data_IF_112406564460
#
_entry.id   IF_112406564460
#
_cell.length_a   1.000
_cell.length_b   1.000
_cell.length_c   1.000
_cell.angle_alpha   90.00
_cell.angle_beta   90.00
_cell.angle_gamma   90.00
#
_symmetry.space_group_name_H-M   'P 1'
#
loop_
_entity.id
_entity.type
_entity.pdbx_description
1 polymer ?
#
# COMPACT_ATOMS: atom_id res chain seq x y z
N UNK A 1 -61.48 2.86 -15.21
CA UNK A 1 -59.67 2.35 -15.78
C UNK A 1 -59.03 3.37 -14.88
N UNK A 2 -58.33 2.46 -13.44
CA UNK A 2 -57.71 3.33 -12.78
C UNK A 2 -56.12 2.10 -12.80
N UNK A 3 -55.38 2.65 -13.38
CA UNK A 3 -54.07 1.78 -13.47
C UNK A 3 -53.21 2.65 -12.01
N UNK A 4 -52.93 1.64 -11.24
CA UNK A 4 -51.99 2.09 -9.96
C UNK A 4 -50.98 1.21 -10.52
N UNK A 5 -50.06 1.97 -10.12
CA UNK A 5 -48.03 2.02 -10.56
C UNK A 5 -48.00 1.33 -9.25
N UNK A 6 -47.22 0.70 -9.55
CA UNK A 6 -46.12 -0.78 -8.10
C UNK A 6 -44.37 0.07 -8.47
N UNK A 7 -44.49 0.77 -7.41
CA UNK A 7 -42.97 1.75 -7.06
C UNK A 7 -42.17 0.57 -6.85
N UNK A 8 -41.31 0.24 -7.67
CA UNK A 8 -39.91 -0.38 -7.62
C UNK A 8 -38.70 0.14 -6.12
N UNK A 9 -38.63 0.03 -5.20
CA UNK A 9 -37.41 0.19 -4.46
C UNK A 9 -36.20 0.07 -4.73
N UNK A 10 -35.82 0.68 -5.96
CA UNK A 10 -33.98 -0.36 -5.73
C UNK A 10 -33.20 1.11 -5.05
N UNK A 11 -32.73 0.04 -3.85
CA UNK A 11 -31.71 -0.02 -2.95
C UNK A 11 -30.44 0.26 -3.51
N UNK A 12 -29.74 1.63 -3.75
CA UNK A 12 -28.59 1.14 -4.61
C UNK A 12 -27.53 1.60 -3.17
N UNK A 13 -26.88 0.23 -2.90
CA UNK A 13 -25.96 -0.05 -2.13
C UNK A 13 -24.56 0.06 -2.35
N UNK A 14 -23.87 1.36 -2.37
CA UNK A 14 -22.79 1.50 -2.50
C UNK A 14 -21.48 0.44 -1.78
N UNK A 15 -21.34 -0.74 -2.29
CA UNK A 15 -20.11 -1.22 -1.39
C UNK A 15 -18.90 -0.90 -1.49
N UNK A 16 -18.02 -0.08 -0.71
CA UNK A 16 -16.82 0.49 -1.00
C UNK A 16 -15.87 -0.81 -1.52
N UNK A 17 -15.54 -1.34 -2.83
CA UNK A 17 -14.51 -2.26 -3.22
C UNK A 17 -13.06 -2.80 -1.79
N UNK A 18 -13.02 -1.84 -1.24
CA UNK A 18 -11.84 -2.10 0.07
C UNK A 18 -12.28 -1.59 1.52
N UNK A 19 -13.15 -2.84 1.99
CA UNK A 19 -13.30 -2.50 3.31
C UNK A 19 -11.79 -3.13 3.71
N UNK A 20 -11.75 -2.27 5.29
CA UNK A 20 -10.50 -2.75 5.68
C UNK A 20 -10.39 -4.09 6.85
N UNK A 21 -9.56 -4.82 6.58
CA UNK A 21 -9.97 -6.28 8.00
C UNK A 21 -9.35 -5.93 9.37
N UNK A 22 -10.29 -6.45 10.29
CA UNK A 22 -10.05 -6.19 11.40
C UNK A 22 -8.89 -6.48 12.25
N UNK A 23 -7.79 -6.10 12.65
CA UNK A 23 -6.40 -6.29 13.20
C UNK A 23 -6.75 -6.98 14.27
N UNK A 24 -6.32 -8.08 14.40
CA UNK A 24 -6.45 -9.22 15.78
C UNK A 24 -5.13 -9.08 16.45
N UNK A 25 -5.30 -8.39 17.61
CA UNK A 25 -4.17 -7.19 18.21
C UNK A 25 -3.48 -8.36 18.94
N UNK A 26 -1.47 -8.94 18.97
CA UNK A 26 -0.91 -9.44 19.68
C UNK A 26 0.39 -9.16 20.24
N UNK A 27 -0.08 -9.15 21.67
CA UNK A 27 1.06 -8.66 22.63
C UNK A 27 2.60 -8.28 22.23
N UNK A 28 3.45 -6.98 22.17
CA UNK A 28 4.90 -6.60 22.72
C UNK A 28 5.65 -7.26 23.28
N UNK A 29 6.65 -7.69 22.33
CA UNK A 29 7.80 -8.07 23.30
C UNK A 29 8.97 -7.28 22.41
N UNK A 30 9.68 -6.68 23.58
CA UNK A 30 10.66 -5.98 23.45
C UNK A 30 12.02 -7.15 22.62
N UNK A 31 12.82 -6.46 21.86
CA UNK A 31 13.85 -7.51 22.03
C UNK A 31 15.33 -6.62 22.02
N UNK A 32 16.06 -6.65 22.59
CA UNK A 32 17.03 -6.22 23.26
C UNK A 32 18.30 -6.15 22.10
N UNK A 33 18.66 -4.70 21.77
CA UNK A 33 19.82 -4.38 20.95
C UNK A 33 21.03 -5.35 21.65
N UNK A 34 21.75 -5.83 21.01
CA UNK A 34 22.84 -6.55 21.25
C UNK A 34 24.58 -6.36 20.09
N UNK A 35 24.45 -4.94 20.28
CA UNK A 35 25.80 -4.57 20.04
C UNK A 35 26.85 -4.30 21.17
N UNK A 36 28.00 -5.00 21.05
CA UNK A 36 29.30 -5.36 22.27
C UNK A 36 29.53 -6.29 21.99
N UNK A 37 30.97 -7.01 21.39
CA UNK A 37 32.11 -7.88 21.50
C UNK A 37 32.98 -7.81 20.25
N UNK A 38 33.31 -7.01 19.53
CA UNK A 38 34.59 -7.28 19.05
C UNK A 38 35.95 -6.69 19.98
N UNK A 39 36.56 -7.51 20.53
CA UNK A 39 37.70 -7.06 21.35
C UNK A 39 38.58 -8.08 21.67
N UNK A 40 39.79 -8.13 20.93
CA UNK A 40 41.12 -8.50 21.37
C UNK A 40 41.57 -9.69 22.50
N UNK A 41 42.17 -10.75 21.95
CA UNK A 41 43.14 -11.68 22.19
C UNK A 41 44.13 -12.23 21.46
N UNK A 42 44.96 -11.98 22.17
CA UNK A 42 46.57 -12.14 21.54
C UNK A 42 47.08 -13.45 21.51
N UNK A 43 47.91 -14.27 20.66
CA UNK A 43 48.62 -14.90 20.56
C UNK A 43 49.32 -16.04 21.73
N UNK A 44 48.35 -17.44 21.32
CA UNK A 44 48.89 -18.46 21.76
C UNK A 44 49.63 -19.87 20.41
N UNK A 45 51.07 -20.09 20.57
CA UNK A 45 51.52 -20.78 20.34
C UNK A 45 51.25 -21.98 20.52
N UNK A 46 50.90 -22.78 19.68
CA UNK A 46 51.73 -24.37 19.61
C UNK A 46 51.25 -25.89 18.34
N UNK A 47 52.09 -26.20 18.43
CA UNK A 47 52.18 -27.36 17.42
C UNK A 47 51.48 -27.68 16.14
N UNK A 48 52.50 -28.13 15.05
CA UNK A 48 52.44 -28.73 13.98
C UNK A 48 52.03 -30.03 14.06
N UNK A 49 50.96 -30.36 13.11
CA UNK A 49 50.54 -31.71 12.72
C UNK A 49 50.82 -31.55 11.49
N UNK A 50 51.28 -32.81 11.03
CA UNK A 50 51.26 -33.19 9.47
C UNK A 50 49.80 -33.44 9.09
N UNK A 51 49.29 -32.68 8.32
CA UNK A 51 47.79 -33.07 7.63
C UNK A 51 48.00 -33.31 6.28
N UNK A 52 47.93 -34.48 5.44
CA UNK A 52 47.74 -34.77 4.40
C UNK A 52 46.99 -33.66 3.58
N UNK A 53 47.42 -33.47 2.34
CA UNK A 53 46.48 -32.24 1.55
C UNK A 53 45.17 -32.80 1.18
N UNK A 54 44.44 -32.72 1.73
CA UNK A 54 43.00 -31.98 1.31
C UNK A 54 43.00 -31.51 0.55
N UNK A 55 42.60 -32.12 -0.75
CA UNK A 55 42.30 -31.48 -2.22
C UNK A 55 40.52 -30.41 -1.31
N UNK A 56 40.55 -29.14 -1.85
CA UNK A 56 39.78 -28.40 -1.45
C UNK A 56 38.65 -28.89 -2.66
N UNK A 57 37.38 -29.25 -1.79
CA UNK A 57 35.99 -29.67 -3.13
C UNK A 57 35.98 -28.21 -3.94
N UNK A 58 36.51 -28.22 -5.13
CA UNK A 58 35.84 -26.83 -6.05
C UNK A 58 34.76 -27.09 -5.73
N UNK A 59 33.51 -25.85 -4.78
CA UNK A 59 32.53 -25.43 -5.16
C UNK A 59 32.17 -24.90 -6.31
N UNK A 60 31.65 -26.10 -7.31
CA UNK A 60 31.20 -25.48 -8.28
C UNK A 60 30.18 -24.31 -8.33
N UNK A 61 30.83 -23.56 -9.17
CA UNK A 61 30.14 -22.38 -9.65
C UNK A 61 29.20 -23.12 -10.81
N UNK A 62 28.11 -22.91 -10.51
CA UNK A 62 26.76 -23.19 -10.96
C UNK A 62 27.32 -21.89 -11.51
N UNK A 63 27.28 -21.54 -13.20
CA UNK A 63 27.02 -20.81 -14.38
C UNK A 63 25.34 -20.31 -14.12
N UNK A 64 25.46 -18.93 -13.12
CA UNK A 64 24.09 -18.88 -13.40
C UNK A 64 24.11 -17.40 -14.13
N UNK A 65 23.25 -18.30 -15.62
CA UNK A 65 22.98 -17.32 -16.82
C UNK A 65 21.92 -16.38 -16.71
N UNK A 66 22.43 -15.32 -16.63
CA UNK A 66 21.79 -14.26 -16.06
C UNK A 66 20.67 -14.43 -17.16
N UNK A 67 19.08 -13.97 -16.23
CA UNK A 67 18.00 -14.12 -17.06
C UNK A 67 17.33 -13.13 -17.99
N UNK A 68 17.00 -13.40 -18.98
CA UNK A 68 16.46 -12.59 -19.69
C UNK A 68 14.97 -12.15 -19.79
N UNK A 69 15.12 -10.72 -20.12
CA UNK A 69 13.75 -10.12 -19.84
C UNK A 69 12.93 -11.01 -20.17
N UNK A 70 12.68 -11.96 -21.17
CA UNK A 70 11.05 -12.63 -20.91
C UNK A 70 11.38 -13.71 -20.22
N UNK A 71 12.31 -14.29 -19.99
CA UNK A 71 12.11 -15.00 -18.15
C UNK A 71 11.50 -14.22 -17.04
N UNK A 72 11.84 -13.03 -17.26
CA UNK A 72 11.56 -12.07 -15.59
C UNK A 72 9.98 -12.11 -16.28
N UNK A 73 9.36 -11.47 -17.37
CA UNK A 73 7.92 -11.42 -17.46
C UNK A 73 7.20 -12.92 -17.42
N UNK A 74 8.01 -14.26 -17.84
CA UNK A 74 7.42 -15.24 -17.71
C UNK A 74 7.37 -15.16 -15.68
N UNK A 75 7.48 -14.94 -15.51
CA UNK A 75 7.54 -14.85 -13.68
C UNK A 75 6.53 -14.22 -12.82
N UNK A 76 6.32 -13.03 -13.32
CA UNK A 76 4.84 -12.64 -13.30
C UNK A 76 3.71 -13.60 -13.82
N UNK A 77 3.79 -14.26 -15.13
CA UNK A 77 2.84 -15.41 -15.37
C UNK A 77 2.73 -16.57 -14.47
N UNK A 78 3.94 -16.62 -13.53
CA UNK A 78 3.64 -17.70 -12.88
C UNK A 78 3.12 -17.24 -11.26
N UNK A 79 3.13 -16.46 -11.38
CA UNK A 79 2.27 -15.33 -9.63
C UNK A 79 1.44 -15.27 -9.91
N UNK A 80 0.75 -15.18 -11.40
CA UNK A 80 -0.48 -14.52 -11.76
C UNK A 80 -1.60 -15.56 -11.93
N UNK A 81 -0.84 -16.51 -12.63
CA UNK A 81 -1.65 -18.12 -12.40
C UNK A 81 -1.70 -18.37 -11.07
N UNK A 82 -0.81 -18.66 -9.83
CA UNK A 82 -1.32 -18.93 -8.83
C UNK A 82 -2.30 -18.26 -8.40
N UNK A 83 -2.79 -16.77 -8.47
CA UNK A 83 -3.82 -16.15 -8.02
C UNK A 83 -5.34 -16.87 -8.51
N UNK A 84 -4.96 -17.06 -10.29
CA UNK A 84 -5.76 -18.10 -10.46
C UNK A 84 -6.77 -19.35 -9.85
N UNK A 85 -5.49 -19.53 -9.38
CA UNK A 85 -6.19 -21.30 -8.37
C UNK A 85 -6.68 -21.18 -7.07
N UNK A 86 -7.50 -19.39 -6.93
CA UNK A 86 -8.13 -19.62 -5.51
C UNK A 86 -7.31 -19.53 -4.38
N UNK A 87 -5.84 -20.48 -4.39
CA UNK A 87 -5.44 -21.72 -3.38
C UNK A 87 -4.22 -20.64 -2.77
N UNK A 88 -4.44 -19.68 -1.53
CA UNK A 88 -3.66 -18.83 -0.85
C UNK A 88 -1.89 -19.56 -0.94
N UNK A 89 -2.05 -21.10 -0.26
CA UNK A 89 -0.91 -21.76 -0.55
C UNK A 89 -0.14 -21.65 -1.68
N UNK A 90 -0.61 -21.88 -2.58
CA UNK A 90 -0.08 -21.83 -3.88
C UNK A 90 0.64 -20.51 -4.10
N UNK A 91 -0.38 -19.17 -4.16
CA UNK A 91 0.15 -17.91 -3.96
C UNK A 91 1.08 -18.24 -3.16
N UNK A 92 1.28 -18.09 -1.57
CA UNK A 92 2.26 -18.23 -0.81
C UNK A 92 3.51 -18.56 -1.02
N UNK A 93 3.49 -20.21 -1.68
CA UNK A 93 4.98 -20.57 -1.92
C UNK A 93 5.82 -20.29 -3.57
N UNK A 94 4.87 -19.35 -3.88
CA UNK A 94 5.84 -18.01 -4.87
C UNK A 94 6.57 -17.25 -4.25
N UNK A 95 6.99 -16.79 -2.73
CA UNK A 95 7.72 -16.15 -2.37
C UNK A 95 8.94 -17.00 -1.52
N UNK A 96 9.79 -16.37 -1.04
CA UNK A 96 11.17 -16.58 -0.62
C UNK A 96 10.57 -17.31 0.60
N UNK A 97 11.69 -17.88 1.14
CA UNK A 97 11.99 -18.01 2.87
C UNK A 97 11.95 -16.38 3.25
N UNK A 98 12.79 -15.62 2.87
CA UNK A 98 12.76 -14.37 3.80
C UNK A 98 12.28 -13.80 2.38
N UNK A 99 11.04 -13.22 2.75
CA UNK A 99 10.71 -12.12 1.78
C UNK A 99 9.78 -11.17 2.66
N UNK A 100 9.10 -9.77 1.49
CA UNK A 100 8.49 -8.89 2.52
C UNK A 100 7.75 -8.59 1.25
N UNK A 101 6.08 -8.60 1.48
CA UNK A 101 5.00 -8.08 0.87
C UNK A 101 4.13 -6.52 1.80
N UNK A 102 4.40 -5.76 0.67
CA UNK A 102 3.87 -4.54 1.17
C UNK A 102 2.45 -4.80 0.33
N UNK A 103 1.42 -4.95 0.68
CA UNK A 103 0.39 -4.85 -0.59
C UNK A 103 -0.47 -4.26 0.14
N UNK A 104 -1.66 -4.06 -1.26
CA UNK A 104 -2.04 -2.71 -1.63
C UNK A 104 -3.27 -2.53 -0.75
N UNK A 105 -3.72 -3.09 0.53
CA UNK A 105 -4.82 -2.74 0.99
C UNK A 105 -4.95 -3.33 2.51
N UNK A 106 -3.50 -3.31 3.18
CA UNK A 106 -3.02 -3.48 4.51
C UNK A 106 -1.82 -2.69 4.67
N UNK A 107 -1.81 -1.70 6.05
CA UNK A 107 -0.52 -1.26 6.64
C UNK A 107 -0.11 -2.07 6.94
N UNK A 108 -0.07 -3.11 7.24
CA UNK A 108 0.96 -4.20 7.64
C UNK A 108 1.72 -5.46 6.30
N UNK A 109 3.18 -4.80 6.96
CA UNK A 109 3.94 -6.00 6.17
C UNK A 109 3.61 -6.95 6.02
N UNK A 110 4.03 -8.32 5.38
CA UNK A 110 4.02 -9.97 5.46
C UNK A 110 5.74 -10.22 5.52
N UNK A 111 6.13 -10.57 6.19
CA UNK A 111 7.68 -10.98 6.31
C UNK A 111 7.50 -12.88 6.09
N UNK A 112 6.75 -13.16 6.17
CA UNK A 112 6.82 -15.08 6.57
C UNK A 112 5.67 -15.53 5.58
N UNK A 113 5.71 -16.83 5.31
CA UNK A 113 4.64 -18.01 4.61
C UNK A 113 3.39 -17.53 5.19
N UNK A 114 3.48 -17.70 6.56
CA UNK A 114 1.94 -17.44 7.06
C UNK A 114 0.88 -16.14 7.12
N UNK A 115 1.84 -15.28 7.20
CA UNK A 115 1.18 -14.14 6.97
C UNK A 115 1.16 -13.51 5.34
N UNK A 116 2.23 -13.51 4.54
CA UNK A 116 1.58 -13.96 3.28
C UNK A 116 0.15 -14.93 2.74
N UNK A 117 0.20 -15.81 3.04
CA UNK A 117 -0.76 -16.54 2.66
C UNK A 117 -2.62 -16.29 3.22
N UNK A 118 -2.23 -15.62 4.68
CA UNK A 118 -3.41 -15.04 5.83
C UNK A 118 -3.80 -14.11 4.58
N UNK A 119 -2.42 -12.90 4.41
CA UNK A 119 -3.72 -11.91 3.00
C UNK A 119 -4.16 -11.98 2.07
N UNK A 120 -3.45 -13.47 1.18
CA UNK A 120 -4.03 -13.78 0.29
C UNK A 120 -5.44 -15.00 0.09
N UNK A 121 -5.51 -15.37 1.86
CA UNK A 121 -6.71 -15.70 1.77
C UNK A 121 -8.61 -15.24 1.73
N UNK A 122 -7.83 -13.71 2.37
CA UNK A 122 -8.66 -12.28 2.11
C UNK A 122 -8.89 -12.06 0.76
N UNK A 123 -7.68 -11.60 -0.32
CA UNK A 123 -7.72 -11.58 -1.67
C UNK A 123 -7.72 -12.09 -2.28
N UNK A 124 -8.09 -13.13 -2.56
CA UNK A 124 -8.42 -14.88 -3.70
C UNK A 124 -9.53 -14.36 -3.49
N UNK A 125 -10.76 -14.26 -2.74
CA UNK A 125 -11.98 -13.98 -2.31
C UNK A 125 -12.91 -12.75 -3.34
N UNK A 126 -12.01 -12.04 -4.01
CA UNK A 126 -12.04 -10.91 -4.73
C UNK A 126 -11.66 -11.54 -6.87
N UNK A 127 -11.32 -12.66 -6.46
CA UNK A 127 -10.94 -13.47 -8.02
C UNK A 127 -9.90 -12.91 -8.71
N UNK A 128 -8.98 -12.03 -8.32
CA UNK A 128 -8.12 -11.06 -8.72
C UNK A 128 -7.35 -11.71 -9.74
N UNK A 129 -7.28 -10.93 -11.00
CA UNK A 129 -6.50 -11.07 -12.29
C UNK A 129 -5.46 -10.16 -12.31
N UNK A 130 -4.36 -10.25 -12.69
CA UNK A 130 -3.52 -8.91 -13.15
C UNK A 130 -3.28 -9.25 -14.53
N UNK A 131 -3.26 -7.98 -14.99
CA UNK A 131 -2.81 -7.56 -16.68
C UNK A 131 -1.46 -6.54 -16.47
N UNK A 132 -0.31 -6.71 -17.33
CA UNK A 132 0.61 -6.07 -17.28
C UNK A 132 0.22 -5.24 -18.78
N UNK A 133 0.10 -3.86 -19.11
CA UNK A 133 0.04 -3.01 -19.81
C UNK A 133 0.76 -2.46 -20.17
N UNK A 134 1.63 -2.39 -21.26
CA UNK A 134 2.39 -1.30 -21.81
C UNK A 134 2.19 -0.27 -21.96
N UNK A 135 2.63 0.96 -21.13
CA UNK A 135 2.14 2.56 -20.99
C UNK A 135 2.38 2.90 -23.12
N UNK A 136 1.40 3.79 -22.97
CA UNK A 136 1.50 4.55 -24.39
C UNK A 136 3.15 5.30 -24.31
N UNK A 137 3.25 5.60 -25.73
CA UNK A 137 4.19 6.21 -25.94
C UNK A 137 5.34 7.16 -25.04
N UNK A 138 3.55 8.24 -24.97
CA UNK A 138 3.81 9.40 -24.13
C UNK A 138 3.67 9.73 -22.84
N UNK A 139 3.57 8.33 -21.94
CA UNK A 139 3.54 8.13 -20.81
C UNK A 139 4.89 7.65 -20.52
N UNK A 140 5.66 6.93 -20.86
CA UNK A 140 6.93 5.99 -20.92
C UNK A 140 8.10 6.97 -19.54
N UNK A 141 8.06 8.43 -20.21
CA UNK A 141 8.65 9.33 -19.35
C UNK A 141 8.36 9.60 -17.88
N UNK A 142 7.07 9.59 -17.92
CA UNK A 142 6.28 9.96 -16.44
C UNK A 142 6.16 8.67 -15.47
N UNK A 143 6.19 7.54 -15.59
CA UNK A 143 5.98 6.44 -14.67
C UNK A 143 6.91 5.37 -15.18
N UNK A 144 7.88 5.12 -14.63
CA UNK A 144 9.02 3.89 -14.37
C UNK A 144 8.32 2.61 -14.34
N UNK A 145 7.41 2.91 -13.72
CA UNK A 145 6.69 1.52 -13.33
C UNK A 145 5.62 1.52 -14.09
N UNK A 146 4.98 0.49 -15.36
CA UNK A 146 4.14 0.16 -16.44
C UNK A 146 2.72 -0.03 -15.45
N UNK A 147 1.66 0.44 -14.91
CA UNK A 147 0.47 -0.04 -13.89
C UNK A 147 0.33 -0.94 -14.43
N UNK A 148 -0.11 -2.27 -13.63
CA UNK A 148 -0.85 -3.15 -13.55
C UNK A 148 -2.10 -3.24 -13.20
N UNK A 149 -3.05 -3.30 -14.35
CA UNK A 149 -4.75 -3.43 -14.24
C UNK A 149 -5.04 -4.82 -13.46
N UNK A 150 -5.48 -4.64 -12.36
CA UNK A 150 -5.81 -6.06 -11.74
C UNK A 150 -7.93 -6.00 -12.20
N UNK A 151 -8.22 -6.82 -12.81
CA UNK A 151 -9.85 -7.30 -12.62
C UNK A 151 -10.16 -8.44 -11.69
N UNK A 152 -11.10 -7.71 -10.88
CA UNK A 152 -11.69 -8.73 -9.88
C UNK A 152 -13.24 -9.59 -10.46
N UNK A 153 -12.78 -10.80 -9.78
CA UNK A 153 -13.54 -11.54 -10.79
C UNK A 153 -14.83 -11.72 -10.20
N UNK A 154 -15.05 -11.19 -8.76
CA UNK A 154 -16.01 -11.26 -8.32
C UNK A 154 -17.21 -10.07 -8.76
N UNK A 155 -16.99 -9.03 -8.75
CA UNK A 155 -17.39 -7.87 -9.40
C UNK A 155 -17.17 -6.83 -10.75
N UNK A 156 -16.06 -7.49 -11.61
CA UNK A 156 -15.99 -7.24 -12.47
C UNK A 156 -15.43 -5.35 -12.20
N UNK A 157 -14.76 -5.34 -11.13
CA UNK A 157 -13.44 -4.09 -10.87
C UNK A 157 -12.83 -4.26 -11.31
N UNK A 158 -11.99 -2.56 -12.08
CA UNK A 158 -10.57 -2.96 -12.61
C UNK A 158 -9.78 -1.48 -11.41
N UNK A 159 -9.02 -2.35 -10.92
CA UNK A 159 -7.79 -1.47 -10.32
C UNK A 159 -7.09 -1.52 -10.80
N UNK A 160 -6.34 -0.05 -10.76
CA UNK A 160 -5.31 0.28 -11.23
C UNK A 160 -3.78 0.35 -10.37
N UNK A 161 -2.64 -0.20 -10.42
CA UNK A 161 -1.80 -0.46 -9.32
C UNK A 161 -0.71 -0.47 -10.04
N UNK A 162 0.36 0.20 -8.86
CA UNK A 162 1.97 0.41 -8.78
C UNK A 162 2.32 -0.94 -8.71
N UNK A 163 3.53 -1.38 -8.71
CA UNK A 163 4.01 -2.63 -8.67
C UNK A 163 5.52 -2.52 -8.75
N UNK A 164 6.33 -3.63 -7.64
CA UNK A 164 7.71 -3.54 -7.63
C UNK A 164 7.68 -5.03 -7.42
N UNK A 165 8.31 -6.23 -8.11
CA UNK A 165 8.73 -7.25 -7.73
C UNK A 165 10.77 -7.28 -7.77
N UNK A 166 11.02 -8.05 -6.94
CA UNK A 166 12.32 -8.23 -6.81
C UNK A 166 12.51 -9.87 -6.46
N UNK A 167 13.07 -11.09 -7.83
CA UNK A 167 13.27 -11.85 -7.62
C UNK A 167 14.46 -12.07 -7.00
N UNK A 168 14.64 -13.78 -6.24
CA UNK A 168 16.02 -14.43 -5.66
C UNK A 168 15.66 -15.72 -6.34
N UNK A 169 16.82 -16.31 -6.73
CA UNK A 169 17.10 -17.92 -6.84
C UNK A 169 17.01 -18.61 -6.14
N UNK A 170 16.12 -19.26 -5.24
CA UNK A 170 16.27 -20.29 -4.64
C UNK A 170 15.88 -21.81 -4.61
N UNK A 171 16.46 -22.98 -4.01
CA UNK A 171 15.59 -24.14 -4.27
C UNK A 171 15.41 -24.63 -5.27
N UNK A 172 16.18 -24.02 -6.38
CA UNK A 172 16.61 -24.26 -8.11
C UNK A 172 15.07 -23.85 -8.90
N UNK A 173 14.58 -22.95 -8.03
CA UNK A 173 13.21 -21.85 -8.22
C UNK A 173 13.41 -20.54 -8.53
N UNK A 174 13.08 -19.90 -9.30
CA UNK A 174 12.97 -18.32 -9.18
C UNK A 174 12.21 -17.77 -8.05
N UNK A 175 12.20 -16.96 -6.98
CA UNK A 175 11.10 -16.70 -6.09
C UNK A 175 10.97 -15.32 -6.03
N UNK A 176 9.86 -14.79 -5.15
CA UNK A 176 9.18 -13.41 -5.06
C UNK A 176 10.20 -12.94 -3.76
N UNK A 177 11.61 -12.27 -3.82
CA UNK A 177 11.79 -11.69 -2.61
C UNK A 177 11.19 -10.17 -2.16
N UNK A 178 10.89 -9.13 -2.97
CA UNK A 178 10.30 -8.25 -2.29
C UNK A 178 9.03 -7.92 -3.06
N UNK A 179 7.90 -7.55 -2.69
CA UNK A 179 6.73 -7.11 -3.40
C UNK A 179 6.07 -6.34 -2.80
N UNK A 180 6.23 -4.85 -3.40
CA UNK A 180 5.64 -4.07 -2.73
C UNK A 180 4.43 -3.60 -4.20
N UNK A 181 3.03 -3.51 -3.94
CA UNK A 181 2.00 -3.05 -4.80
C UNK A 181 0.82 -2.18 -3.84
N UNK A 182 1.14 -1.14 -4.25
CA UNK A 182 0.16 0.08 -4.15
C UNK A 182 -1.05 0.54 -5.31
N UNK A 183 -1.95 0.54 -4.76
CA UNK A 183 -3.21 1.33 -5.63
C UNK A 183 -2.97 3.04 -6.47
N UNK A 184 -2.86 3.07 -7.53
CA UNK A 184 -2.71 4.65 -8.16
C UNK A 184 -3.40 5.37 -6.94
N UNK A 185 -2.54 6.67 -6.76
CA UNK A 185 -3.38 7.42 -5.36
C UNK A 185 -4.31 8.41 -6.23
N UNK A 186 -4.39 8.46 -7.48
CA UNK A 186 -5.04 9.43 -8.44
C UNK A 186 -6.25 8.38 -8.41
N UNK A 187 -6.74 7.24 -8.03
CA UNK A 187 -7.96 6.16 -8.22
C UNK A 187 -8.39 5.82 -6.81
N UNK A 188 -7.55 6.50 -5.60
CA UNK A 188 -8.40 6.22 -4.28
C UNK A 188 -9.41 7.19 -4.27
N UNK A 189 -10.70 7.11 -4.22
CA UNK A 189 -11.52 8.43 -4.42
C UNK A 189 -11.51 8.45 -2.33
N UNK A 190 -10.37 9.41 -2.04
CA UNK A 190 -10.84 9.83 -1.18
C UNK A 190 -11.55 11.37 -0.29
N UNK A 191 -12.34 11.41 -1.73
CA UNK A 191 -13.19 12.35 -1.83
C UNK A 191 -14.82 11.86 -2.93
N UNK A 192 -15.26 11.91 -2.65
CA UNK A 192 -16.71 12.10 -3.64
C UNK A 192 -16.67 13.07 -4.26
N UNK A 193 -16.18 13.16 -5.89
CA UNK A 193 -16.06 14.61 -6.58
C UNK A 193 -17.44 15.19 -6.13
N UNK A 194 -17.02 16.48 -5.61
CA UNK A 194 -18.48 17.53 -5.37
C UNK A 194 -18.78 18.87 -6.85
N UNK A 195 -20.09 18.93 -7.11
CA UNK A 195 -20.21 19.53 -8.51
C UNK A 195 -19.64 20.93 -8.19
N UNK A 196 -19.54 21.47 -9.16
CA UNK A 196 -19.43 23.53 -9.39
C UNK A 196 -20.01 24.03 -8.19
N UNK A 197 -21.90 23.18 -8.45
CA UNK A 197 -22.71 23.97 -7.57
C UNK A 197 -22.07 23.73 -6.01
N UNK A 198 -22.14 22.49 -5.79
CA UNK A 198 -21.73 22.24 -4.80
C UNK A 198 -20.63 22.74 -3.70
N UNK A 199 -19.45 23.18 -4.41
CA UNK A 199 -18.22 24.20 -4.30
C UNK A 199 -18.92 25.73 -3.63
N UNK A 200 -19.61 26.00 -4.84
CA UNK A 200 -20.05 27.53 -4.34
C UNK A 200 -21.12 27.63 -2.92
N UNK A 201 -22.06 26.53 -3.28
CA UNK A 201 -22.43 25.94 -1.57
C UNK A 201 -21.82 26.00 -0.49
N UNK A 202 -20.97 25.49 -0.30
CA UNK A 202 -19.76 25.47 0.57
C UNK A 202 -18.77 27.15 0.50
N UNK A 203 -18.69 27.90 0.05
CA UNK A 203 -18.37 29.05 -0.22
C UNK A 203 -19.57 30.21 0.54
N UNK A 204 -20.60 29.89 0.05
CA UNK A 204 -21.65 30.54 0.72
C UNK A 204 -21.78 30.12 2.22
N UNK A 205 -21.56 28.66 2.14
CA UNK A 205 -21.32 28.74 4.22
C UNK A 205 -20.86 29.16 4.65
N UNK A 206 -19.56 29.30 4.36
CA UNK A 206 -18.39 30.06 4.97
C UNK A 206 -18.70 31.20 5.08
N UNK A 207 -18.98 32.12 4.06
CA UNK A 207 -19.50 33.50 4.13
C UNK A 207 -20.42 34.03 5.06
N UNK A 208 -21.74 33.02 5.09
CA UNK A 208 -22.70 33.33 5.97
C UNK A 208 -22.33 32.71 7.52
N UNK A 209 -21.01 32.10 7.93
CA UNK A 209 -20.27 31.67 8.93
C UNK A 209 -19.89 33.04 9.61
N UNK A 210 -19.16 33.67 8.58
CA UNK A 210 -18.44 34.73 8.54
C UNK A 210 -19.31 36.20 8.71
N UNK A 211 -20.06 35.63 8.69
CA UNK A 211 -21.57 37.29 9.02
C UNK A 211 -22.31 37.36 10.45
N UNK A 212 -21.70 36.08 11.01
CA UNK A 212 -22.25 35.77 12.36
C UNK A 212 -21.31 36.45 13.27
N UNK A 213 -20.28 36.70 13.11
CA UNK A 213 -19.22 37.59 14.01
C UNK A 213 -18.96 36.20 14.54
N UNK A 214 -19.07 34.72 14.80
CA UNK A 214 -19.05 34.39 16.01
C UNK A 214 -17.74 33.54 15.46
N UNK A 215 -16.23 33.45 16.39
CA UNK A 215 -15.38 32.59 16.25
C UNK A 215 -15.75 31.12 16.32
N UNK A 216 -16.31 30.66 16.89
CA UNK A 216 -16.77 29.21 16.66
C UNK A 216 -17.39 28.89 15.86
N UNK A 217 -18.69 29.64 15.06
CA UNK A 217 -19.42 29.20 14.03
C UNK A 217 -18.14 29.23 12.66
N UNK A 218 -17.45 29.95 12.60
CA UNK A 218 -16.35 29.92 11.78
C UNK A 218 -15.79 29.06 11.52
N UNK A 219 -15.07 28.63 12.75
CA UNK A 219 -14.20 27.17 13.49
C UNK A 219 -14.53 26.26 12.54
N UNK A 220 -15.48 25.85 13.19
CA UNK A 220 -16.61 24.58 12.65
C UNK A 220 -17.10 24.44 11.19
N UNK A 221 -16.72 25.17 10.36
CA UNK A 221 -16.16 25.13 8.88
C UNK A 221 -15.55 24.70 8.57
N UNK A 222 -14.24 24.48 9.30
CA UNK A 222 -12.84 23.33 9.35
C UNK A 222 -12.73 22.41 9.72
N UNK A 223 -12.13 21.48 8.97
CA UNK A 223 -11.80 20.12 9.21
C UNK A 223 -11.29 19.74 10.58
N UNK A 224 -11.01 18.44 11.17
CA UNK A 224 -10.97 18.52 12.42
C UNK A 224 -9.60 18.21 12.68
N UNK A 225 -8.99 17.99 11.48
CA UNK A 225 -7.37 18.49 11.53
C UNK A 225 -6.99 19.67 10.18
N UNK A 226 -8.15 20.24 9.99
CA UNK A 226 -7.86 21.40 9.26
C UNK A 226 -7.00 21.93 9.55
N UNK A 227 -5.96 22.78 8.89
CA UNK A 227 -4.81 23.46 8.54
C UNK A 227 -5.21 25.13 7.78
N UNK A 228 -5.33 25.85 9.00
CA UNK A 228 -5.53 27.50 8.62
C UNK A 228 -3.96 28.13 8.51
N UNK A 229 -4.30 28.64 7.11
CA UNK A 229 -2.82 29.50 7.06
C UNK A 229 -3.66 31.20 6.85
N UNK A 230 -3.37 31.92 7.95
CA UNK A 230 -3.97 33.12 8.20
C UNK A 230 -3.66 34.10 7.24
N UNK A 231 -4.36 35.55 7.01
CA UNK A 231 -3.76 36.03 5.93
C UNK A 231 -3.05 37.21 6.98
N UNK A 232 -3.25 37.48 7.98
CA UNK A 232 -3.00 38.43 9.08
C UNK A 232 -2.35 37.96 10.46
N UNK A 233 -1.41 36.60 10.06
CA UNK A 233 -0.52 36.03 11.04
C UNK A 233 0.15 35.27 10.81
N UNK A 234 1.70 34.85 10.69
CA UNK A 234 2.53 34.48 10.09
C UNK A 234 2.45 32.91 11.26
N UNK A 235 1.58 32.83 11.72
CA UNK A 235 1.46 31.35 12.42
C UNK A 235 0.46 30.34 11.84
N UNK A 236 0.92 28.99 11.42
CA UNK A 236 -0.07 28.45 10.78
C UNK A 236 -0.71 27.62 12.13
N UNK A 237 -2.34 27.95 12.03
CA UNK A 237 -3.58 27.24 13.16
C UNK A 237 -3.79 25.30 12.86
N UNK A 238 -3.54 24.40 12.93
CA UNK A 238 -3.06 23.38 13.24
C UNK A 238 -4.63 22.35 13.66
N UNK A 239 -4.80 22.83 14.51
CA UNK A 239 -5.59 22.20 15.56
C UNK A 239 -7.37 23.49 15.61
N UNK A 240 -8.83 22.61 15.79
CA UNK A 240 -9.57 24.00 15.87
C UNK A 240 -9.66 24.72 17.20
N UNK A 241 -8.95 24.78 18.06
CA UNK A 241 -8.74 25.55 19.08
C UNK A 241 -7.75 26.96 18.99
N UNK A 242 -6.86 26.72 17.73
CA UNK A 242 -5.97 27.90 17.00
C UNK A 242 -6.79 28.36 15.93
N UNK A 243 -7.42 28.23 15.07
CA UNK A 243 -8.47 28.20 14.40
C UNK A 243 -9.27 29.42 14.97
N UNK A 244 -9.93 28.99 15.86
CA UNK A 244 -11.29 29.70 16.67
C UNK A 244 -10.12 30.90 17.21
N UNK A 245 -8.93 30.78 18.20
CA UNK A 245 -8.44 32.26 18.24
C UNK A 245 -8.36 32.61 17.47
N UNK A 246 -7.58 32.41 16.04
CA UNK A 246 -7.38 33.60 15.21
C UNK A 246 -8.51 34.17 14.86
N UNK A 247 -9.88 33.31 14.60
CA UNK A 247 -11.12 34.90 14.41
C UNK A 247 -11.72 35.48 15.11
N UNK A 248 -11.18 35.01 16.82
CA UNK A 248 -11.34 36.28 17.99
C UNK A 248 -11.25 37.49 18.00
N UNK A 249 -9.77 37.57 16.85
CA UNK A 249 -9.15 38.48 17.04
C UNK A 249 -9.38 39.31 15.55
N UNK A 250 -9.61 38.39 14.18
CA UNK A 250 -9.94 39.06 12.74
C UNK A 250 -11.38 39.38 12.80
N UNK A 251 -11.91 38.70 13.23
CA UNK A 251 -13.68 39.08 13.33
C UNK A 251 -14.22 40.45 13.79
N UNK A 252 -12.93 41.03 14.63
CA UNK A 252 -13.30 42.77 15.58
C UNK A 252 -12.74 43.67 14.59
N UNK A 253 -11.99 43.21 13.44
CA UNK A 253 -11.14 44.39 12.40
C UNK A 253 -12.63 44.79 11.64
N UNK A 254 -14.00 44.08 11.50
CA UNK A 254 -14.48 44.29 10.63
C UNK A 254 -15.62 45.24 11.15
#
# INVERSE_FOLDING_TARGET
MKISTIAFLAAVGTSSAFTTAPSAGRSSRAVASSTELFGRRRAGSTKRATGKKVANPKFGTAEHTDITEDQVRSLFSLWNNALATGDSRIVAKRYAKQSILLPTVSDTPRTDFDAIKDYFDAFLLKQPQGQVREAPEEDKSRDLNNPHQFTMGATGDKVKARYTYVYVYEDNQWKIAHHHSSVMPEGIDIAKPITEDEVKGLFHLWNDALATLDPATVAKRYAKNGVLLPTVSDVPRTDPEGITDYFVNFLQKK
#
